data_IF_046585486552
#
_entry.id   IF_046585486552
#
_cell.length_a   1.000
_cell.length_b   1.000
_cell.length_c   1.000
_cell.angle_alpha   90.00
_cell.angle_beta   90.00
_cell.angle_gamma   90.00
#
_symmetry.space_group_name_H-M   'P 1'
#
loop_
_entity.id
_entity.type
_entity.pdbx_description
1 polymer ?
#
# COMPACT_ATOMS: atom_id res chain seq x y z
N UNK A 1 -62.80 -59.32 -23.43
CA UNK A 1 -62.60 -58.26 -24.00
C UNK A 1 -62.04 -57.11 -23.28
N UNK A 2 -60.91 -55.99 -23.48
CA UNK A 2 -60.83 -54.89 -22.17
C UNK A 2 -60.13 -55.25 -21.65
N UNK A 3 -58.53 -55.41 -21.57
CA UNK A 3 -57.51 -55.14 -20.80
C UNK A 3 -57.21 -54.23 -21.74
N UNK A 4 -56.89 -52.89 -20.71
CA UNK A 4 -56.60 -51.60 -21.23
C UNK A 4 -55.15 -51.58 -21.17
N UNK A 5 -54.35 -51.00 -21.64
CA UNK A 5 -53.15 -50.83 -22.15
C UNK A 5 -52.66 -49.33 -21.60
N UNK A 6 -51.86 -48.99 -20.92
CA UNK A 6 -51.47 -47.72 -19.94
C UNK A 6 -50.52 -47.53 -19.25
N UNK A 7 -49.37 -47.99 -19.42
CA UNK A 7 -47.97 -47.85 -19.18
C UNK A 7 -46.85 -47.07 -19.61
N UNK A 8 -46.89 -45.92 -21.15
CA UNK A 8 -46.00 -46.08 -21.52
C UNK A 8 -45.66 -44.31 -21.67
N UNK A 9 -46.41 -43.87 -20.76
CA UNK A 9 -46.47 -41.99 -20.60
C UNK A 9 -45.91 -41.52 -19.44
N UNK A 10 -45.66 -42.37 -18.63
CA UNK A 10 -44.86 -41.65 -17.62
C UNK A 10 -43.06 -41.32 -17.32
N UNK A 11 -42.18 -42.59 -18.50
CA UNK A 11 -41.13 -42.17 -18.46
C UNK A 11 -40.67 -40.93 -19.44
N UNK A 12 -41.50 -40.29 -20.18
CA UNK A 12 -41.52 -39.27 -20.76
C UNK A 12 -41.14 -37.96 -20.77
N UNK A 13 -42.09 -37.75 -19.39
CA UNK A 13 -42.27 -36.41 -18.74
C UNK A 13 -40.70 -36.21 -17.49
N UNK A 14 -40.36 -37.62 -16.65
CA UNK A 14 -39.03 -37.30 -16.37
C UNK A 14 -37.73 -37.25 -16.84
N UNK A 15 -37.86 -37.12 -18.14
CA UNK A 15 -36.54 -36.71 -19.20
C UNK A 15 -36.73 -35.01 -19.46
N UNK A 16 -38.16 -34.85 -19.85
CA UNK A 16 -37.92 -33.40 -20.46
C UNK A 16 -37.99 -32.40 -19.05
N UNK A 17 -38.60 -32.56 -17.35
CA UNK A 17 -37.77 -31.99 -16.59
C UNK A 17 -36.67 -31.20 -16.00
N UNK A 18 -35.61 -32.68 -16.63
CA UNK A 18 -34.34 -32.48 -16.12
C UNK A 18 -33.50 -31.62 -17.76
N UNK A 19 -33.96 -31.16 -18.60
CA UNK A 19 -33.60 -30.21 -19.84
C UNK A 19 -33.78 -28.97 -18.94
N UNK A 20 -35.00 -28.77 -18.23
CA UNK A 20 -34.97 -27.11 -18.04
C UNK A 20 -34.57 -26.57 -16.81
N UNK A 21 -33.71 -27.45 -15.91
CA UNK A 21 -32.84 -27.02 -14.73
C UNK A 21 -31.14 -26.75 -14.94
N UNK A 22 -30.69 -26.83 -16.16
CA UNK A 22 -29.26 -26.62 -16.28
C UNK A 22 -29.08 -25.08 -16.82
N UNK A 23 -29.83 -24.40 -17.16
CA UNK A 23 -29.89 -22.69 -17.53
C UNK A 23 -29.43 -22.32 -16.16
N UNK A 24 -30.60 -22.21 -14.84
CA UNK A 24 -29.90 -21.41 -13.91
C UNK A 24 -28.74 -21.67 -13.24
N UNK A 25 -28.45 -22.99 -13.17
CA UNK A 25 -27.08 -22.66 -12.78
C UNK A 25 -25.88 -22.22 -13.63
N UNK A 26 -25.83 -21.94 -14.64
CA UNK A 26 -24.97 -21.16 -15.29
C UNK A 26 -25.14 -19.90 -15.26
N UNK A 27 -26.24 -19.59 -15.57
CA UNK A 27 -26.41 -18.04 -15.14
C UNK A 27 -26.18 -17.46 -13.54
N UNK A 28 -25.79 -18.12 -12.43
CA UNK A 28 -25.51 -18.00 -11.56
C UNK A 28 -24.19 -17.73 -11.00
N UNK A 29 -23.54 -19.07 -11.82
CA UNK A 29 -22.19 -19.15 -11.88
C UNK A 29 -21.24 -18.17 -12.66
N UNK A 30 -21.98 -17.54 -13.92
CA UNK A 30 -21.37 -16.03 -14.59
C UNK A 30 -21.87 -14.84 -13.56
N UNK A 31 -23.05 -14.64 -13.13
CA UNK A 31 -22.95 -13.82 -12.06
C UNK A 31 -22.10 -13.91 -10.81
N UNK A 32 -21.16 -14.79 -10.50
CA UNK A 32 -20.51 -14.75 -9.56
C UNK A 32 -19.21 -14.43 -9.72
N UNK A 33 -18.55 -15.17 -11.11
CA UNK A 33 -17.75 -14.78 -11.40
C UNK A 33 -17.78 -13.29 -11.72
N UNK A 34 -19.13 -12.14 -12.38
CA UNK A 34 -18.46 -11.32 -12.44
C UNK A 34 -18.65 -10.36 -11.25
N UNK A 35 -19.39 -10.76 -10.36
CA UNK A 35 -19.01 -10.06 -8.60
C UNK A 35 -17.97 -10.25 -8.63
N UNK A 36 -16.85 -11.57 -8.65
CA UNK A 36 -15.46 -11.28 -7.87
C UNK A 36 -14.60 -10.88 -8.75
N UNK A 37 -14.87 -10.70 -10.24
CA UNK A 37 -13.82 -9.77 -10.68
C UNK A 37 -14.20 -8.75 -10.62
N UNK A 38 -15.48 -7.99 -10.63
CA UNK A 38 -15.72 -6.57 -10.10
C UNK A 38 -15.18 -6.43 -8.97
N UNK A 39 -15.07 -7.11 -8.01
CA UNK A 39 -14.66 -6.89 -5.98
C UNK A 39 -13.10 -6.77 -6.57
N UNK A 40 -12.76 -7.79 -7.13
CA UNK A 40 -11.07 -7.54 -7.83
C UNK A 40 -10.90 -6.19 -7.97
N UNK A 41 -11.15 -5.90 -9.18
CA UNK A 41 -11.07 -4.29 -9.67
C UNK A 41 -11.08 -3.51 -9.10
N UNK A 42 -12.34 -3.59 -7.96
CA UNK A 42 -12.23 -2.34 -7.60
C UNK A 42 -11.57 -2.02 -6.05
N UNK A 43 -11.00 -3.07 -5.72
CA UNK A 43 -9.82 -3.13 -4.56
C UNK A 43 -8.51 -3.51 -5.04
N UNK A 44 -8.52 -3.29 -6.79
CA UNK A 44 -6.69 -2.92 -7.14
C UNK A 44 -7.30 -1.37 -7.32
N UNK A 45 -8.00 -0.43 -8.07
CA UNK A 45 -8.45 0.44 -8.37
C UNK A 45 -8.25 1.25 -6.65
N UNK A 46 -8.57 1.12 -5.54
CA UNK A 46 -8.92 1.86 -4.22
C UNK A 46 -7.29 1.70 -3.96
N UNK A 47 -6.52 0.69 -4.02
CA UNK A 47 -5.36 0.48 -3.59
C UNK A 47 -4.44 1.52 -4.13
N UNK A 48 -4.67 1.41 -5.75
CA UNK A 48 -3.99 2.40 -6.74
C UNK A 48 -4.31 3.89 -6.49
N UNK A 49 -5.47 4.47 -6.44
CA UNK A 49 -5.93 5.75 -5.64
C UNK A 49 -5.26 6.02 -4.27
N UNK A 50 -5.44 5.19 -3.19
CA UNK A 50 -4.98 5.51 -2.08
C UNK A 50 -3.50 5.52 -2.34
N UNK A 51 -2.72 4.96 -3.44
CA UNK A 51 -1.36 5.29 -3.09
C UNK A 51 -1.10 6.63 -3.91
N UNK A 52 -1.65 6.92 -4.75
CA UNK A 52 -1.38 7.98 -5.39
C UNK A 52 -1.85 9.33 -4.56
N UNK A 53 -3.28 9.12 -4.25
CA UNK A 53 -3.56 10.32 -3.07
C UNK A 53 -2.54 10.65 -1.89
N UNK A 54 -1.95 9.41 -1.66
CA UNK A 54 -0.78 9.61 -0.36
C UNK A 54 0.07 10.43 -1.01
N UNK A 55 1.05 10.29 -2.47
CA UNK A 55 2.10 10.51 -3.07
C UNK A 55 1.53 11.32 -3.70
N UNK A 56 0.39 12.29 -4.30
CA UNK A 56 -0.27 13.42 -4.34
C UNK A 56 0.07 14.59 -3.62
N UNK A 57 0.60 15.37 -3.15
CA UNK A 57 0.98 16.60 -2.76
C UNK A 57 -0.98 17.29 -2.91
N UNK A 58 -0.79 17.55 -1.71
CA UNK A 58 -2.23 18.56 -1.33
C UNK A 58 -1.42 19.77 -0.50
N UNK A 59 -2.34 20.78 -0.65
CA UNK A 59 -2.06 22.38 -0.43
C UNK A 59 -2.83 22.41 0.76
N UNK A 60 -3.47 21.57 1.51
CA UNK A 60 -3.78 21.23 2.65
C UNK A 60 -2.86 21.56 4.45
N UNK A 61 -1.40 21.08 3.57
CA UNK A 61 -0.39 20.85 4.92
C UNK A 61 -0.18 22.42 5.32
N UNK A 62 -0.25 23.63 4.75
CA UNK A 62 0.10 25.11 4.27
C UNK A 62 1.87 25.04 4.90
N UNK A 63 2.25 24.00 4.66
CA UNK A 63 4.18 23.88 4.67
C UNK A 63 4.24 24.22 3.17
N UNK A 64 5.53 24.46 2.60
CA UNK A 64 5.76 24.49 1.23
C UNK A 64 5.76 23.43 0.57
N UNK A 65 6.35 23.53 -0.75
CA UNK A 65 6.39 22.27 -2.06
C UNK A 65 7.31 21.36 -1.82
N UNK A 66 8.57 21.86 -0.87
CA UNK A 66 9.38 20.84 -0.23
C UNK A 66 9.47 20.50 0.58
N UNK A 67 8.33 21.07 1.68
CA UNK A 67 8.43 20.58 2.95
C UNK A 67 7.42 19.26 3.16
N UNK A 68 8.02 18.65 3.71
CA UNK A 68 7.13 17.19 3.47
C UNK A 68 7.94 16.07 4.63
N UNK A 69 6.83 15.47 5.62
CA UNK A 69 7.43 14.21 6.47
C UNK A 69 6.66 13.16 5.43
N UNK A 70 6.98 12.12 5.30
CA UNK A 70 6.19 10.74 5.55
C UNK A 70 6.61 9.36 6.71
N UNK A 71 5.85 9.28 6.91
CA UNK A 71 6.69 8.36 8.22
C UNK A 71 5.86 7.28 8.40
N UNK A 72 6.20 6.26 8.69
CA UNK A 72 5.87 4.67 8.79
C UNK A 72 5.96 3.88 10.46
N UNK A 73 4.67 3.80 11.35
CA UNK A 73 5.38 3.01 12.63
C UNK A 73 4.46 1.93 13.04
N UNK A 74 5.07 0.79 13.08
CA UNK A 74 4.65 -0.44 13.79
C UNK A 74 4.94 -0.46 15.19
N UNK A 75 3.79 -0.63 15.84
CA UNK A 75 4.37 -0.59 17.53
C UNK A 75 3.42 -1.74 18.36
N UNK A 76 3.86 -2.42 19.04
CA UNK A 76 2.93 -2.63 20.75
C UNK A 76 2.18 -1.96 21.00
N UNK A 77 1.10 -2.05 21.14
CA UNK A 77 0.15 -1.13 22.26
C UNK A 77 0.14 -1.49 24.09
N UNK A 78 0.16 -0.37 25.03
CA UNK A 78 0.91 -0.91 25.82
C UNK A 78 -0.41 -1.38 26.90
N UNK A 79 -1.49 -2.31 26.13
CA UNK A 79 -2.19 -2.89 27.10
C UNK A 79 -2.14 -4.43 27.04
N UNK A 80 -2.13 -4.86 25.79
CA UNK A 80 -1.95 -6.29 25.29
C UNK A 80 -1.20 -6.65 24.47
N UNK A 81 -0.35 -5.58 23.79
CA UNK A 81 0.87 -5.76 22.71
C UNK A 81 0.51 -6.08 21.60
N UNK A 82 -0.68 -5.74 21.28
CA UNK A 82 -1.48 -5.80 20.12
C UNK A 82 -0.31 -4.71 18.99
N UNK A 83 0.02 -5.51 18.19
CA UNK A 83 0.39 -4.40 16.86
C UNK A 83 -0.54 -3.78 16.72
N UNK A 84 0.03 -2.24 16.13
CA UNK A 84 -0.61 -1.44 15.50
C UNK A 84 -0.28 -0.87 14.44
N UNK A 85 -0.41 -0.79 13.31
CA UNK A 85 0.43 0.03 12.47
C UNK A 85 -0.19 1.81 12.03
N UNK A 86 0.55 2.92 12.55
CA UNK A 86 0.58 4.22 12.07
C UNK A 86 1.02 4.76 10.81
N UNK A 87 0.79 5.62 9.80
CA UNK A 87 1.14 5.83 9.12
C UNK A 87 0.71 7.12 8.45
N UNK A 88 2.26 8.32 8.28
CA UNK A 88 1.75 9.63 7.95
C UNK A 88 2.21 9.92 7.01
N UNK A 89 1.00 10.50 6.34
CA UNK A 89 1.55 10.73 4.45
C UNK A 89 1.76 12.31 4.35
N UNK A 90 2.07 12.56 2.99
CA UNK A 90 3.14 13.87 2.51
C UNK A 90 2.16 14.56 3.11
N UNK A 91 1.30 15.16 3.23
CA UNK A 91 0.35 16.02 3.52
C UNK A 91 0.25 16.19 5.31
N UNK A 92 0.80 15.01 5.92
CA UNK A 92 0.29 14.96 7.65
C UNK A 92 -1.07 14.42 7.85
N UNK A 93 -1.81 14.13 6.67
CA UNK A 93 -2.70 13.19 7.71
C UNK A 93 -2.41 11.72 7.74
N UNK A 94 -2.97 11.14 8.89
CA UNK A 94 -2.49 10.29 9.50
C UNK A 94 -3.55 8.89 9.39
N UNK A 95 -3.24 7.89 9.10
CA UNK A 95 -3.96 6.60 8.88
C UNK A 95 -3.20 5.79 9.90
N UNK A 96 -4.17 4.74 10.25
CA UNK A 96 -4.04 3.70 11.19
C UNK A 96 -4.59 2.09 11.04
N UNK A 97 -4.47 0.86 11.44
CA UNK A 97 -4.87 -0.05 11.87
C UNK A 97 -4.05 -0.91 12.47
N UNK A 98 -5.22 -1.55 13.02
CA UNK A 98 -4.32 -3.31 14.51
C UNK A 98 -5.12 -4.40 13.82
N UNK A 99 -5.76 -4.39 12.16
CA UNK A 99 -5.90 -6.15 11.96
C UNK A 99 -4.07 -6.48 11.83
N UNK A 100 -4.71 -7.27 12.25
CA UNK A 100 -3.97 -8.82 11.95
C UNK A 100 -3.23 -9.05 10.43
N UNK A 101 -3.90 -8.99 9.55
CA UNK A 101 -3.98 -9.13 7.89
C UNK A 101 -2.96 -7.99 7.80
N UNK A 102 -3.54 -6.94 8.25
CA UNK A 102 -2.51 -5.23 7.21
C UNK A 102 -1.23 -5.28 8.67
N UNK A 103 -1.07 -5.74 9.52
CA UNK A 103 -0.08 -5.79 10.37
C UNK A 103 1.08 -6.97 9.64
N UNK A 104 0.45 -7.59 9.18
CA UNK A 104 1.53 -9.04 8.57
C UNK A 104 1.76 -8.54 7.13
N UNK A 105 0.80 -8.25 6.56
CA UNK A 105 1.11 -7.19 5.31
C UNK A 105 2.76 -6.12 5.26
N UNK A 106 2.27 -5.37 6.63
CA UNK A 106 3.54 -4.08 6.70
C UNK A 106 5.07 -4.83 6.68
N UNK A 107 4.89 -5.89 8.08
CA UNK A 107 5.94 -6.81 7.55
C UNK A 107 6.26 -6.68 6.45
N UNK A 108 5.96 -6.92 5.18
CA UNK A 108 6.62 -7.58 3.87
C UNK A 108 7.39 -6.25 3.59
N UNK A 109 6.48 -5.29 3.55
CA UNK A 109 6.48 -3.85 3.06
C UNK A 109 7.74 -3.52 4.15
N UNK A 110 7.93 -3.27 5.24
CA UNK A 110 9.06 -2.66 6.13
C UNK A 110 10.37 -3.82 5.57
N UNK A 111 9.89 -4.99 5.13
CA UNK A 111 11.89 -6.27 4.94
C UNK A 111 12.25 -5.30 3.64
N UNK A 112 10.86 -4.88 2.38
CA UNK A 112 11.73 -4.34 1.27
C UNK A 112 12.20 -2.80 1.91
N UNK A 113 11.65 -2.19 2.02
CA UNK A 113 12.04 -1.19 3.01
C UNK A 113 13.66 -1.22 3.52
N UNK A 114 13.65 -2.16 4.62
CA UNK A 114 15.05 -2.63 5.09
C UNK A 114 15.90 -2.82 4.41
N UNK A 115 16.13 -3.69 3.56
CA UNK A 115 16.64 -4.40 1.91
C UNK A 115 16.81 -3.24 1.17
N UNK A 116 16.43 -2.15 0.89
CA UNK A 116 16.38 -1.15 -0.04
C UNK A 116 17.20 0.11 0.98
N UNK A 117 17.54 0.06 2.11
CA UNK A 117 18.18 1.02 2.88
C UNK A 117 19.51 0.52 2.86
N UNK A 118 20.04 -1.13 3.33
CA UNK A 118 20.70 -2.15 3.44
C UNK A 118 21.95 -1.75 1.95
N UNK A 119 21.02 -1.84 0.72
CA UNK A 119 21.71 -1.79 -0.53
C UNK A 119 22.45 -0.09 -0.78
N UNK A 120 21.49 1.18 -0.23
CA UNK A 120 21.89 1.98 -0.48
C UNK A 120 23.53 2.68 0.58
N UNK A 121 23.23 2.13 2.27
CA UNK A 121 24.77 2.24 3.23
C UNK A 121 26.22 2.31 1.82
N UNK A 122 26.30 1.24 1.72
CA UNK A 122 27.41 0.38 1.19
C UNK A 122 28.10 1.84 0.46
N UNK A 123 27.66 2.53 -0.25
CA UNK A 123 28.04 2.98 -1.35
C UNK A 123 28.40 4.72 -1.01
N UNK A 124 27.78 5.02 -0.12
CA UNK A 124 27.78 6.66 0.38
C UNK A 124 29.02 6.72 1.29
N UNK A 125 29.62 5.29 1.82
CA UNK A 125 31.20 6.20 2.91
C UNK A 125 32.03 5.81 2.16
N UNK A 126 32.30 5.44 0.68
CA UNK A 126 33.27 5.28 -0.27
C UNK A 126 33.96 6.43 -0.67
N UNK A 127 32.43 7.42 -0.83
CA UNK A 127 32.93 8.69 -1.79
C UNK A 127 33.30 10.05 -0.73
N UNK A 128 33.27 9.59 0.58
CA UNK A 128 33.74 10.88 1.45
C UNK A 128 35.36 10.94 1.71
N UNK A 129 36.10 9.67 1.89
CA UNK A 129 37.56 9.20 1.77
C UNK A 129 38.48 9.71 0.58
N UNK A 130 37.82 9.99 -0.89
CA UNK A 130 38.29 10.26 -2.04
C UNK A 130 38.33 11.63 -2.30
N UNK A 131 37.34 12.43 -1.81
CA UNK A 131 37.13 13.75 -1.95
C UNK A 131 37.92 15.11 -0.69
N UNK A 132 38.71 14.41 0.04
CA UNK A 132 39.44 14.80 1.47
C UNK A 132 40.94 15.34 1.04
N UNK A 133 41.26 14.52 -0.09
CA UNK A 133 43.12 14.55 -0.67
C UNK A 133 42.87 16.28 -1.81
N UNK A 134 41.72 16.53 -2.16
CA UNK A 134 41.65 17.51 -3.22
C UNK A 134 41.11 18.70 -3.26
N UNK A 135 41.30 19.71 -2.30
CA UNK A 135 40.34 21.01 -1.68
C UNK A 135 41.28 22.15 -1.20
N UNK A 136 42.74 22.26 -1.36
CA UNK A 136 43.43 23.48 -1.50
C UNK A 136 42.80 24.53 -2.17
N UNK A 137 42.05 25.43 -3.11
CA UNK A 137 41.66 26.19 -4.20
C UNK A 137 40.92 26.77 -3.99
N UNK A 138 40.81 28.01 -3.32
CA UNK A 138 39.51 29.24 -3.34
C UNK A 138 38.65 29.07 -4.41
N UNK A 139 37.57 29.08 -4.05
CA UNK A 139 36.36 29.99 -4.65
C UNK A 139 35.15 29.67 -3.92
N UNK A 140 35.03 30.86 -2.88
CA UNK A 140 34.11 31.20 -1.98
C UNK A 140 33.09 32.20 -3.23
N UNK A 141 32.00 31.09 -3.77
CA UNK A 141 30.61 31.52 -3.69
C UNK A 141 29.71 30.39 -4.04
N UNK A 142 29.48 30.43 -2.56
CA UNK A 142 27.87 29.93 -2.12
C UNK A 142 26.84 28.87 -2.78
N UNK A 143 27.78 27.47 -3.29
CA UNK A 143 27.07 26.39 -3.44
C UNK A 143 26.95 25.61 -2.52
N UNK A 144 25.57 26.31 -2.21
CA UNK A 144 24.71 25.49 -0.78
C UNK A 144 24.48 24.04 -1.05
N UNK A 145 25.58 23.03 -1.21
CA UNK A 145 24.80 21.35 -1.46
C UNK A 145 24.29 21.45 -0.48
N UNK A 146 22.99 21.81 -0.10
CA UNK A 146 22.34 21.31 0.67
C UNK A 146 21.64 20.03 0.88
N UNK A 147 22.20 19.38 2.07
CA UNK A 147 21.31 17.78 2.04
C UNK A 147 19.69 17.95 2.62
N UNK A 148 19.04 17.42 1.17
CA UNK A 148 17.79 18.07 0.97
C UNK A 148 16.70 16.90 2.12
N UNK A 149 17.52 15.84 2.08
CA UNK A 149 16.16 14.73 2.94
C UNK A 149 17.27 13.97 3.76
N UNK A 150 16.57 13.56 4.93
CA UNK A 150 17.13 12.83 6.07
C UNK A 150 15.90 11.36 5.74
N UNK A 151 16.32 10.13 6.01
CA UNK A 151 15.85 9.32 6.30
C UNK A 151 16.34 8.35 7.35
N UNK A 152 15.34 8.22 8.21
CA UNK A 152 15.51 8.18 9.94
C UNK A 152 14.67 6.33 10.09
N UNK A 153 15.39 5.64 10.45
CA UNK A 153 14.49 4.01 10.78
C UNK A 153 15.02 3.03 11.76
N UNK A 154 14.16 2.60 12.08
CA UNK A 154 14.45 1.65 13.33
C UNK A 154 13.92 0.59 13.34
N UNK A 155 14.21 -0.87 13.42
CA UNK A 155 13.83 -1.92 13.46
C UNK A 155 14.55 -3.23 14.88
N UNK A 156 13.32 -3.32 15.40
CA UNK A 156 13.14 -4.77 16.11
C UNK A 156 12.22 -5.92 15.66
N UNK A 157 12.96 -6.96 15.46
CA UNK A 157 12.38 -8.14 15.20
C UNK A 157 12.47 -9.31 16.47
N UNK A 158 11.11 -9.21 17.40
CA UNK A 158 11.15 -9.98 19.11
C UNK A 158 11.28 -11.29 18.52
N UNK A 159 10.61 -11.89 17.20
CA UNK A 159 10.79 -13.56 16.78
C UNK A 159 12.19 -13.95 16.17
N UNK A 160 13.14 -13.57 15.65
CA UNK A 160 14.63 -13.99 15.29
C UNK A 160 15.56 -13.87 16.12
N UNK A 161 15.30 -12.99 17.02
CA UNK A 161 16.21 -12.07 18.33
C UNK A 161 17.43 -11.59 17.50
N UNK A 162 16.98 -10.93 16.59
CA UNK A 162 17.28 -9.70 15.83
C UNK A 162 17.59 -8.71 16.74
N UNK A 163 18.86 -8.00 17.32
CA UNK A 163 19.25 -6.75 17.63
C UNK A 163 18.93 -5.81 16.69
N UNK A 164 18.11 -4.71 18.02
CA UNK A 164 17.65 -3.54 17.26
C UNK A 164 18.38 -2.90 16.46
N UNK A 165 18.22 -2.37 15.40
CA UNK A 165 19.10 -1.50 14.63
C UNK A 165 18.50 -0.56 14.08
N UNK A 166 19.09 0.97 14.28
CA UNK A 166 18.90 2.25 14.27
C UNK A 166 19.84 2.55 13.31
N UNK A 167 19.60 3.45 12.33
CA UNK A 167 20.25 4.26 11.41
C UNK A 167 19.77 5.22 10.75
N UNK A 168 20.25 6.39 10.50
CA UNK A 168 20.06 7.54 9.55
C UNK A 168 20.93 8.00 8.62
N UNK A 169 20.47 8.08 7.41
CA UNK A 169 20.65 8.40 5.81
C UNK A 169 20.63 10.00 5.74
N UNK A 170 21.96 10.71 5.72
CA UNK A 170 21.59 11.86 4.98
C UNK A 170 21.88 11.55 3.16
N UNK A 171 20.44 12.39 2.35
CA UNK A 171 20.81 12.16 1.37
C UNK A 171 20.07 13.43 0.24
N UNK A 172 20.94 13.37 -1.00
CA UNK A 172 20.14 14.66 -1.64
C UNK A 172 20.17 13.69 -3.00
N UNK A 173 19.75 13.12 -3.37
CA UNK A 173 19.65 11.82 -4.23
C UNK A 173 17.93 11.72 -4.49
N UNK A 174 17.88 12.17 -5.17
CA UNK A 174 15.96 11.98 -5.54
C UNK A 174 16.06 10.64 -5.90
N UNK A 175 16.47 10.13 -6.47
CA UNK A 175 16.29 8.54 -6.59
C UNK A 175 16.49 7.64 -5.63
N UNK A 176 16.81 7.65 -4.83
CA UNK A 176 16.82 7.23 -3.06
C UNK A 176 15.89 7.69 -2.27
N UNK A 177 15.50 9.02 -2.19
CA UNK A 177 13.83 9.24 -1.97
C UNK A 177 13.11 8.74 -2.75
N UNK A 178 12.88 8.63 -4.11
CA UNK A 178 11.76 7.60 -4.89
C UNK A 178 11.58 6.42 -4.44
N UNK A 179 12.72 5.80 -3.77
CA UNK A 179 12.72 4.08 -3.97
C UNK A 179 12.61 4.07 -2.43
N UNK A 180 12.55 5.32 -1.67
CA UNK A 180 12.21 5.05 -0.48
C UNK A 180 10.51 5.30 -0.35
N UNK A 181 9.89 6.41 -0.96
CA UNK A 181 8.68 7.18 -1.01
C UNK A 181 7.62 5.77 -0.84
N UNK A 182 8.14 5.35 -2.45
CA UNK A 182 6.78 4.71 -3.27
C UNK A 182 6.27 3.01 -1.65
N UNK A 183 7.82 2.30 -1.95
CA UNK A 183 7.39 1.01 -0.94
C UNK A 183 6.98 1.78 0.77
N UNK A 184 7.33 3.01 1.13
CA UNK A 184 6.66 3.51 2.16
C UNK A 184 5.27 3.96 2.20
N UNK A 185 4.61 4.36 1.43
CA UNK A 185 3.25 4.87 1.00
C UNK A 185 2.35 3.23 0.87
N UNK A 186 3.29 2.27 0.33
CA UNK A 186 2.79 1.06 0.01
C UNK A 186 2.32 0.20 1.64
N UNK A 187 3.01 0.77 2.84
CA UNK A 187 2.61 0.18 4.34
C UNK A 187 1.44 1.30 4.50
N UNK A 188 0.69 2.42 3.77
CA UNK A 188 -0.01 2.91 4.41
C UNK A 188 -0.99 2.02 4.86
N UNK A 189 -2.12 2.22 5.99
CA UNK A 189 -2.90 1.43 6.16
C UNK A 189 -4.07 1.31 5.22
N UNK A 190 -4.42 2.30 4.76
CA UNK A 190 -5.44 2.05 3.35
C UNK A 190 -4.96 0.95 1.81
N UNK A 191 -3.72 1.02 2.05
CA UNK A 191 -3.39 0.31 0.71
C UNK A 191 -3.23 -0.79 1.31
N UNK A 192 -2.10 -1.63 2.83
CA UNK A 192 -2.37 -2.57 3.01
C UNK A 192 -3.30 -3.53 3.04
N UNK A 193 -5.08 -2.52 3.52
CA UNK A 193 -5.95 -3.37 3.75
C UNK A 193 -6.68 -3.64 2.74
N UNK A 194 -6.37 -2.89 1.10
CA UNK A 194 -7.00 -3.23 -0.02
C UNK A 194 -6.28 -4.33 -0.05
N UNK A 195 -4.76 -4.51 -0.47
CA UNK A 195 -3.94 -5.66 -0.47
C UNK A 195 -4.26 -7.03 0.20
N UNK A 196 -4.70 -6.76 1.45
CA UNK A 196 -4.61 -8.40 1.89
C UNK A 196 -6.37 -8.70 1.38
N UNK A 197 -7.55 -7.36 1.12
CA UNK A 197 -8.59 -7.76 0.92
C UNK A 197 -8.53 -8.98 -0.66
N UNK A 198 -7.67 -8.15 -1.49
CA UNK A 198 -7.36 -9.04 -2.80
C UNK A 198 -7.07 -10.50 -2.52
N UNK A 199 -5.65 -10.55 -1.46
CA UNK A 199 -4.84 -11.76 -1.43
C UNK A 199 -6.16 -12.37 -0.69
N UNK A 200 -6.99 -12.21 0.02
CA UNK A 200 -8.46 -13.38 0.80
C UNK A 200 -9.44 -12.96 -0.81
N UNK A 201 -9.50 -12.91 -1.35
CA UNK A 201 -10.52 -12.37 -2.24
C UNK A 201 -9.73 -13.92 -3.41
N UNK A 202 -8.99 -13.37 -3.35
CA UNK A 202 -7.82 -14.69 -4.65
C UNK A 202 -7.61 -16.02 -3.74
N UNK A 203 -7.79 -16.03 -2.45
CA UNK A 203 -7.59 -17.53 -1.98
C UNK A 203 -8.99 -17.78 -1.76
N UNK A 204 -9.88 -17.09 -1.78
CA UNK A 204 -11.61 -17.36 -1.96
C UNK A 204 -12.15 -18.09 -3.06
N UNK A 205 -11.29 -17.73 -4.28
CA UNK A 205 -11.42 -17.92 -5.63
C UNK A 205 -10.64 -19.45 -6.18
N UNK A 206 -9.55 -19.65 -5.23
CA UNK A 206 -9.14 -20.70 -5.48
C UNK A 206 -9.91 -22.30 -4.96
N UNK A 207 -10.87 -22.05 -4.22
CA UNK A 207 -11.11 -23.28 -3.34
C UNK A 207 -10.13 -24.41 -2.93
N UNK A 208 -9.16 -23.45 -2.24
CA UNK A 208 -7.76 -24.23 -1.69
C UNK A 208 -8.09 -24.55 -0.40
N UNK A 209 -8.25 -25.64 -0.30
CA UNK A 209 -8.18 -26.87 1.13
C UNK A 209 -6.51 -26.16 1.77
N UNK A 210 -5.69 -25.37 0.93
CA UNK A 210 -4.73 -24.58 1.48
C UNK A 210 -5.27 -23.25 2.15
N UNK A 211 -5.77 -23.35 3.54
CA UNK A 211 -5.54 -22.17 4.19
C UNK A 211 -4.39 -21.67 4.09
N UNK A 212 -4.01 -20.40 3.68
CA UNK A 212 -2.90 -19.59 3.84
C UNK A 212 -2.80 -19.25 5.74
N UNK A 213 -1.95 -20.07 5.99
CA UNK A 213 -1.80 -20.01 7.43
C UNK A 213 -0.41 -18.77 7.09
N UNK A 214 -1.10 -17.71 7.48
CA UNK A 214 -0.55 -16.47 7.76
C UNK A 214 0.45 -16.83 8.45
N UNK A 215 1.57 -16.69 8.32
CA UNK A 215 3.24 -16.53 9.65
C UNK A 215 2.79 -16.14 11.09
N UNK A 216 2.81 -17.17 11.90
CA UNK A 216 3.18 -16.75 13.42
C UNK A 216 2.75 -15.00 13.58
N UNK A 217 1.83 -14.60 14.31
CA UNK A 217 1.88 -13.24 14.58
C UNK A 217 2.92 -12.28 14.62
N UNK A 218 3.73 -12.05 13.42
CA UNK A 218 5.01 -11.15 13.73
C UNK A 218 5.22 -10.03 14.74
N UNK A 219 5.87 -10.48 15.94
CA UNK A 219 5.73 -8.87 17.21
C UNK A 219 7.18 -8.64 16.50
N UNK A 220 7.13 -7.36 16.04
CA UNK A 220 7.95 -6.25 15.41
C UNK A 220 7.94 -4.92 15.76
N UNK A 221 8.44 -4.29 15.63
CA UNK A 221 8.42 -2.98 15.91
C UNK A 221 9.54 -2.49 14.90
N UNK A 222 8.99 -1.99 13.97
CA UNK A 222 9.55 -0.81 12.70
C UNK A 222 8.94 0.69 12.87
N UNK A 223 10.19 1.83 12.70
CA UNK A 223 9.54 3.12 12.25
C UNK A 223 10.46 3.29 11.25
N UNK A 224 9.82 4.36 10.37
CA UNK A 224 10.50 4.69 8.77
C UNK A 224 10.32 6.06 8.71
N UNK A 225 10.98 7.17 8.66
CA UNK A 225 10.61 8.43 8.30
C UNK A 225 11.24 9.05 7.21
N UNK A 226 10.94 9.80 6.25
CA UNK A 226 11.27 10.46 5.21
C UNK A 226 11.07 11.99 5.52
N UNK A 227 12.05 12.91 5.95
CA UNK A 227 11.88 14.07 6.43
C UNK A 227 12.69 15.01 5.12
N UNK A 228 11.99 16.37 4.97
CA UNK A 228 13.12 17.15 4.49
C UNK A 228 13.61 18.05 5.14
N UNK A 229 14.70 18.77 4.57
CA UNK A 229 15.00 19.75 5.53
C UNK A 229 14.43 21.22 5.30
N UNK A 230 13.85 21.46 4.56
CA UNK A 230 12.96 22.28 4.91
C UNK A 230 11.36 22.21 5.15
N UNK A 231 11.31 20.65 5.49
CA UNK A 231 10.14 20.62 6.77
C UNK A 231 10.66 20.48 8.08
N UNK A 232 12.08 20.04 8.41
CA UNK A 232 12.90 20.43 9.78
C UNK A 232 12.56 21.87 9.91
N UNK A 233 12.80 22.52 9.12
CA UNK A 233 13.26 23.87 9.13
C UNK A 233 11.67 24.74 9.19
N UNK A 234 10.68 24.23 8.75
CA UNK A 234 9.25 25.06 8.62
C UNK A 234 9.20 24.81 10.16
N UNK A 235 8.67 23.10 10.45
CA UNK A 235 8.67 22.78 11.43
C UNK A 235 8.69 23.53 12.92
N UNK A 236 10.18 24.15 13.02
CA UNK A 236 10.57 24.55 14.42
C UNK A 236 10.15 26.17 14.49
N UNK A 237 8.77 26.34 13.78
CA UNK A 237 7.97 27.32 13.99
C UNK A 237 6.92 27.75 15.04
N UNK A 238 7.80 27.80 16.38
CA UNK A 238 7.02 27.51 17.64
C UNK A 238 5.80 27.78 17.82
N UNK A 239 4.91 28.76 17.66
CA UNK A 239 4.02 29.26 18.02
C UNK A 239 2.82 29.18 17.98
N UNK A 240 1.78 28.11 17.00
CA UNK A 240 0.32 28.50 16.86
C UNK A 240 0.02 26.80 16.71
N UNK A 241 0.36 25.53 16.74
CA UNK A 241 -0.05 24.58 16.23
C UNK A 241 0.30 23.61 17.43
N UNK A 242 -0.19 23.09 17.64
CA UNK A 242 -0.81 21.63 18.87
C UNK A 242 -0.72 20.06 17.50
N UNK A 243 0.05 19.94 16.49
CA UNK A 243 0.13 18.96 15.50
C UNK A 243 1.94 18.88 15.56
N UNK A 244 1.64 17.84 16.01
CA UNK A 244 3.57 17.31 15.98
C UNK A 244 3.59 16.18 14.97
N UNK A 245 4.50 16.43 13.91
CA UNK A 245 4.96 14.58 13.75
C UNK A 245 4.64 13.71 13.96
N UNK A 246 4.43 12.49 13.11
CA UNK A 246 4.45 11.60 13.94
C UNK A 246 6.47 10.23 14.64
N UNK A 247 6.93 11.46 13.63
CA UNK A 247 8.63 11.24 13.79
C UNK A 247 9.21 11.50 15.06
N UNK A 248 8.67 12.66 15.55
CA UNK A 248 8.75 13.41 16.92
C UNK A 248 7.98 13.19 17.51
N UNK A 249 6.93 12.36 17.81
CA UNK A 249 5.65 11.86 18.76
C UNK A 249 6.01 11.35 19.98
N UNK A 250 5.54 11.53 21.06
CA UNK A 250 6.46 10.25 22.26
C UNK A 250 6.09 9.29 21.62
N UNK A 251 5.15 8.62 21.16
CA UNK A 251 4.68 7.41 20.17
C UNK A 251 6.15 7.02 19.49
N UNK A 252 7.27 7.98 18.79
CA UNK A 252 7.81 7.08 18.38
C UNK A 252 9.43 7.31 19.55
N UNK A 253 9.65 8.09 19.78
CA UNK A 253 10.71 8.57 20.55
C UNK A 253 10.86 7.54 22.13
N UNK A 254 9.68 7.40 22.94
CA UNK A 254 9.10 6.72 24.11
C UNK A 254 9.04 5.74 24.58
N UNK A 255 8.77 4.75 23.21
CA UNK A 255 8.15 3.37 23.47
C UNK A 255 7.08 3.51 24.68
N UNK A 256 6.17 4.42 24.46
CA UNK A 256 5.18 4.34 25.10
C UNK A 256 4.28 3.19 25.27
N UNK A 257 4.85 2.23 25.98
CA UNK A 257 3.87 1.26 27.10
C UNK A 257 3.71 2.02 27.87
N UNK A 258 1.95 2.06 27.68
CA UNK A 258 1.02 3.42 27.91
C UNK A 258 1.00 2.84 29.53
N UNK A 259 1.47 4.34 30.37
CA UNK A 259 1.49 4.08 31.45
C UNK A 259 -0.27 3.77 31.97
N UNK A 260 -0.84 2.61 32.34
CA UNK A 260 -2.42 2.44 32.24
C UNK A 260 -3.05 3.56 32.28
N UNK A 261 -3.43 4.28 32.03
CA UNK A 261 -5.27 4.77 32.16
C UNK A 261 -4.67 6.07 30.73
N UNK A 262 -4.87 5.59 29.53
CA UNK A 262 -6.02 6.77 28.80
C UNK A 262 -7.59 6.56 28.46
N UNK A 263 -8.26 7.45 28.92
CA UNK A 263 -9.20 7.51 28.90
C UNK A 263 -9.86 7.57 27.48
N UNK A 264 -11.08 6.01 27.03
CA UNK A 264 -12.00 6.06 25.79
C UNK A 264 -12.51 7.06 25.79
N UNK A 265 -11.86 8.22 24.96
CA UNK A 265 -13.04 8.89 24.39
C UNK A 265 -13.52 8.50 22.84
N UNK A 266 -14.52 7.95 23.13
CA UNK A 266 -15.18 7.31 21.49
C UNK A 266 -15.24 8.68 20.56
N UNK A 267 -14.26 8.02 19.57
CA UNK A 267 -14.52 8.73 18.83
C UNK A 267 -15.92 8.13 18.07
N UNK A 268 -17.20 9.26 17.74
CA UNK A 268 -18.30 8.89 17.84
C UNK A 268 -18.67 8.34 16.17
N UNK A 269 -19.09 6.78 16.49
CA UNK A 269 -19.83 6.39 15.68
C UNK A 269 -20.77 7.06 14.60
N UNK A 270 -21.06 8.22 14.76
CA UNK A 270 -21.51 9.46 13.80
C UNK A 270 -20.58 9.81 12.72
N UNK A 271 -19.61 9.94 13.14
CA UNK A 271 -18.36 10.28 11.86
C UNK A 271 -18.17 9.49 11.19
N UNK A 272 -18.02 8.12 11.63
CA UNK A 272 -17.61 7.18 10.59
C UNK A 272 -18.49 6.42 9.60
N UNK A 273 -19.80 7.21 10.39
CA UNK A 273 -20.67 6.63 9.61
C UNK A 273 -21.25 7.51 8.35
N UNK A 274 -20.85 8.97 8.56
CA UNK A 274 -20.74 10.14 7.64
C UNK A 274 -20.15 9.91 6.42
N UNK A 275 -19.06 9.36 7.00
CA UNK A 275 -17.86 9.34 5.98
C UNK A 275 -18.14 7.62 4.67
N UNK A 276 -18.76 7.09 5.61
CA UNK A 276 -19.40 5.93 5.03
C UNK A 276 -20.53 5.50 4.33
N UNK A 277 -21.30 7.25 4.57
CA UNK A 277 -22.47 7.32 3.64
C UNK A 277 -21.89 7.96 2.54
N UNK A 278 -21.39 8.87 2.89
CA UNK A 278 -20.80 9.56 1.49
C UNK A 278 -19.98 8.66 0.49
N UNK A 279 -19.45 7.98 0.73
CA UNK A 279 -18.37 6.57 -0.37
C UNK A 279 -19.84 6.02 -0.50
N UNK A 280 -20.64 5.33 -0.04
CA UNK A 280 -21.99 4.83 -0.98
C UNK A 280 -22.83 5.40 -1.95
N UNK A 281 -23.13 7.00 -1.32
CA UNK A 281 -23.70 7.58 -2.53
C UNK A 281 -22.92 7.78 -3.62
N UNK A 282 -21.58 7.79 -3.55
CA UNK A 282 -20.44 7.86 -5.03
C UNK A 282 -20.35 6.39 -5.52
N UNK A 283 -20.38 5.47 -4.65
CA UNK A 283 -20.81 4.12 -5.28
C UNK A 283 -22.28 3.86 -6.11
N UNK A 284 -22.83 4.36 -5.90
CA UNK A 284 -24.22 3.99 -6.47
C UNK A 284 -24.64 4.95 -7.49
N UNK A 285 -24.31 6.33 -7.46
CA UNK A 285 -23.80 6.88 -8.52
C UNK A 285 -23.04 6.54 -9.96
N UNK A 286 -21.73 6.02 -9.41
CA UNK A 286 -20.91 5.33 -10.39
C UNK A 286 -21.88 3.95 -10.79
N UNK A 287 -22.16 2.81 -9.84
CA UNK A 287 -23.07 1.96 -10.57
C UNK A 287 -24.05 2.35 -11.53
N UNK A 288 -24.83 3.35 -11.42
CA UNK A 288 -26.05 3.63 -12.29
C UNK A 288 -25.00 4.27 -13.47
N UNK A 289 -23.80 5.10 -13.60
CA UNK A 289 -23.08 5.41 -14.78
C UNK A 289 -22.58 4.04 -15.39
N UNK A 290 -22.25 2.60 -14.73
CA UNK A 290 -21.81 1.34 -14.82
C UNK A 290 -23.33 0.92 -15.95
N UNK A 291 -24.18 1.12 -15.41
CA UNK A 291 -24.98 0.38 -16.32
C UNK A 291 -25.71 0.98 -17.24
N UNK A 292 -25.15 2.39 -17.91
CA UNK A 292 -25.63 2.88 -18.99
C UNK A 292 -24.75 3.07 -20.09
N UNK A 293 -23.67 2.47 -19.75
CA UNK A 293 -22.56 2.69 -20.90
C UNK A 293 -21.87 1.28 -21.05
N UNK A 294 -22.16 -0.12 -20.48
CA UNK A 294 -21.59 -1.35 -20.46
C UNK A 294 -22.59 -1.86 -21.70
N UNK A 295 -22.28 -2.65 -22.62
CA UNK A 295 -23.07 -3.61 -23.43
C UNK A 295 -22.27 -5.20 -22.71
N UNK A 296 -23.21 -5.41 -22.08
CA UNK A 296 -23.22 -7.04 -21.49
C UNK A 296 -24.06 -7.94 -22.44
N UNK A 297 -22.90 -8.50 -23.29
CA UNK A 297 -23.55 -9.63 -24.15
C UNK A 297 -23.00 -11.01 -23.54
N UNK A 298 -23.80 -11.72 -23.81
CA UNK A 298 -24.01 -13.45 -23.22
C UNK A 298 -22.69 -13.86 -23.05
N UNK A 299 -21.53 -13.56 -24.21
CA UNK A 299 -19.72 -14.01 -23.60
C UNK A 299 -18.82 -12.81 -23.92
N UNK A 300 -19.42 -11.77 -24.05
CA UNK A 300 -18.44 -11.09 -22.90
C UNK A 300 -19.21 -9.29 -22.74
N UNK A 301 -18.97 -8.75 -21.86
CA UNK A 301 -19.16 -7.67 -21.02
C UNK A 301 -17.96 -6.88 -21.84
N UNK A 302 -18.21 -6.02 -23.02
CA UNK A 302 -17.42 -4.74 -23.55
C UNK A 302 -17.65 -3.57 -22.92
N UNK A 303 -17.17 -3.29 -22.21
CA UNK A 303 -16.67 -2.28 -22.00
C UNK A 303 -15.90 -1.04 -22.90
N UNK A 304 -16.38 0.09 -23.40
CA UNK A 304 -15.81 1.37 -24.22
C UNK A 304 -15.18 2.06 -23.50
N UNK A 305 -14.65 1.86 -22.20
CA UNK A 305 -13.96 2.95 -21.75
C UNK A 305 -12.55 2.76 -22.13
N UNK A 306 -12.83 3.53 -23.30
CA UNK A 306 -11.09 3.92 -23.66
C UNK A 306 -10.09 4.22 -23.00
N UNK A 307 -10.45 4.94 -21.85
CA UNK A 307 -9.65 5.80 -20.83
C UNK A 307 -9.04 4.63 -19.73
N UNK A 308 -9.81 3.73 -19.81
CA UNK A 308 -9.89 2.86 -18.34
C UNK A 308 -8.66 2.12 -19.21
N UNK A 309 -9.01 1.74 -20.39
CA UNK A 309 -8.10 0.74 -21.08
C UNK A 309 -6.38 1.47 -21.01
N UNK A 310 -6.54 2.51 -21.98
CA UNK A 310 -5.33 3.32 -21.57
C UNK A 310 -4.99 3.69 -20.17
N UNK A 311 -5.53 3.92 -19.22
CA UNK A 311 -4.79 3.54 -18.18
C UNK A 311 -4.07 2.70 -17.34
N UNK A 312 -4.89 1.50 -17.55
CA UNK A 312 -4.54 0.08 -17.32
C UNK A 312 -3.19 0.02 -18.19
N UNK A 313 -3.29 0.09 -19.59
CA UNK A 313 -2.18 -0.01 -20.17
C UNK A 313 -1.00 0.46 -19.67
N UNK A 314 -0.98 1.88 -19.22
CA UNK A 314 -0.24 3.01 -18.38
C UNK A 314 0.49 2.18 -17.43
N UNK A 315 -0.72 2.03 -16.27
CA UNK A 315 -0.28 1.08 -15.53
C UNK A 315 1.09 0.00 -15.67
N UNK A 316 0.52 -1.06 -16.69
CA UNK A 316 1.28 -1.69 -16.93
C UNK A 316 2.60 -1.31 -17.63
N UNK A 317 2.11 -0.78 -18.61
CA UNK A 317 3.85 -0.54 -18.87
C UNK A 317 4.81 0.09 -18.02
N UNK A 318 4.14 0.91 -17.09
CA UNK A 318 5.05 1.93 -15.76
C UNK A 318 5.29 0.71 -14.99
N UNK A 319 4.58 -0.40 -14.39
CA UNK A 319 5.52 -1.90 -13.37
C UNK A 319 5.94 -2.58 -14.68
N UNK A 320 5.70 -2.82 -15.74
CA UNK A 320 6.84 -3.28 -16.77
C UNK A 320 7.80 -2.60 -16.89
N UNK A 321 8.34 -0.89 -17.15
CA UNK A 321 9.55 -0.43 -17.02
C UNK A 321 10.15 -0.14 -15.68
N UNK A 322 9.33 -0.04 -14.44
CA UNK A 322 9.71 -0.29 -13.01
C UNK A 322 10.80 -1.34 -12.78
N UNK A 323 9.94 -2.53 -13.10
CA UNK A 323 10.50 -4.27 -13.05
C UNK A 323 11.49 -3.86 -14.05
N UNK A 324 11.59 -3.57 -15.20
CA UNK A 324 12.35 -3.96 -16.01
C UNK A 324 13.87 -2.72 -15.75
N UNK A 325 13.35 -1.83 -15.03
CA UNK A 325 14.54 -0.66 -14.60
C UNK A 325 15.54 -1.53 -13.44
N UNK A 326 14.78 -2.30 -12.68
CA UNK A 326 14.78 -2.97 -11.53
C UNK A 326 15.71 -3.72 -11.76
N UNK A 327 15.02 -4.60 -12.74
CA UNK A 327 15.85 -6.08 -13.13
C UNK A 327 16.94 -6.10 -13.86
N UNK A 328 17.01 -4.80 -14.92
CA UNK A 328 18.47 -4.35 -15.37
C UNK A 328 19.29 -3.46 -15.33
N UNK A 329 18.89 -2.40 -14.25
CA UNK A 329 19.25 -1.30 -13.53
C UNK A 329 20.69 -2.24 -12.81
N UNK A 330 20.15 -3.76 -12.04
CA UNK A 330 21.64 -4.19 -11.79
C UNK A 330 22.76 -4.57 -12.84
N UNK A 331 23.46 -2.99 -12.98
CA UNK A 331 24.61 -2.99 -13.91
C UNK A 331 25.30 -4.34 -13.75
N UNK A 332 25.44 -5.20 -14.64
CA UNK A 332 26.35 -6.36 -15.09
C UNK A 332 28.16 -5.78 -14.77
N UNK A 333 28.40 -5.68 -13.72
CA UNK A 333 29.95 -5.39 -13.49
C UNK A 333 30.52 -6.33 -14.41
N UNK A 334 30.81 -6.12 -15.42
CA UNK A 334 31.77 -6.51 -16.51
C UNK A 334 32.29 -6.39 -17.72
N UNK A 335 31.31 -5.03 -18.37
CA UNK A 335 31.68 -5.15 -20.12
C UNK A 335 31.55 -3.79 -20.09
N UNK A 336 32.79 -3.22 -20.40
CA UNK A 336 33.08 -2.14 -20.41
C UNK A 336 32.90 -2.17 -22.11
N UNK A 337 32.78 -1.46 -23.08
CA UNK A 337 31.80 -1.17 -24.63
C UNK A 337 33.25 -0.26 -25.29
N UNK A 338 34.35 0.21 -24.41
CA UNK A 338 35.57 1.49 -25.00
C UNK A 338 37.22 0.68 -24.77
N UNK A 339 37.30 -0.09 -24.71
CA UNK A 339 38.37 -0.69 -25.30
C UNK A 339 38.82 -0.84 -26.86
N UNK A 340 39.40 0.31 -27.16
CA UNK A 340 39.95 0.59 -28.42
C UNK A 340 39.92 1.98 -29.09
#
# INVERSE_FOLDING_TARGET
>A
MGEDDYSDEEDDVELRLNHYSLPLEKDQLQWDYLNEMDAFRSRIVFMMEALLLDLIKSDQSGLSSHAFEVSSVVYGTGFDEFPVIVYQNWNGEVSGSSLSSCVQAAYVGYGVLRDILTNITPSTSRTSAASAARVNHQTADLQCDQVETYIDWEWEDRSQDVSWKHDKIETTERAVVVAMIVPLACTASSVLCNMTALVQSALDLKKAEDHLHFHQEAKFTAIYSLETLAYVNERHRPEEMDSRSLSASLLSWQRLTAPGHCGTEEVGENQTREITEATRKKYADLACKIRAEWVVDRYSVTVTCKRYVWSILGVCIMSFTIVTALVFGCRIDGVDPYSG
#
